data_IF_059586263387
#
_entry.id   IF_059586263387
#
_cell.length_a   1.000
_cell.length_b   1.000
_cell.length_c   1.000
_cell.angle_alpha   90.00
_cell.angle_beta   90.00
_cell.angle_gamma   90.00
#
_symmetry.space_group_name_H-M   'P 1'
#
loop_
_entity.id
_entity.type
_entity.pdbx_description
1 polymer ?
#
# COMPACT_ATOMS: atom_id res chain seq x y z
N UNK A 1 14.18 17.79 -46.99
CA UNK A 1 15.17 17.59 -45.94
C UNK A 1 16.32 16.15 -45.67
N UNK A 2 17.26 16.39 -46.09
CA UNK A 2 17.36 14.57 -45.66
C UNK A 2 18.54 15.19 -44.54
N UNK A 3 18.57 14.25 -43.57
CA UNK A 3 19.91 14.69 -42.67
C UNK A 3 20.75 13.32 -42.87
N UNK A 4 21.73 13.72 -42.53
CA UNK A 4 23.51 12.99 -42.83
C UNK A 4 23.64 12.23 -41.00
N UNK A 5 23.19 11.09 -41.48
CA UNK A 5 23.53 9.95 -40.55
C UNK A 5 24.82 9.72 -39.79
N UNK A 6 25.70 10.07 -40.77
CA UNK A 6 27.41 10.38 -40.12
C UNK A 6 28.14 11.44 -39.32
N UNK A 7 27.08 12.11 -39.05
CA UNK A 7 27.33 13.27 -38.19
C UNK A 7 27.95 12.89 -36.80
N UNK A 8 29.03 13.58 -36.46
CA UNK A 8 29.68 13.34 -35.10
C UNK A 8 28.50 13.82 -33.74
N UNK A 9 28.47 13.38 -32.68
CA UNK A 9 27.42 13.49 -31.71
C UNK A 9 28.03 15.04 -31.35
N UNK A 10 26.84 16.27 -31.04
CA UNK A 10 27.58 17.23 -30.82
C UNK A 10 27.31 17.54 -29.11
N UNK A 11 28.33 18.09 -28.83
CA UNK A 11 28.31 18.25 -26.91
C UNK A 11 28.36 20.02 -27.03
N UNK A 12 27.27 20.62 -26.58
CA UNK A 12 27.39 22.54 -26.45
C UNK A 12 28.02 22.48 -25.26
N UNK A 13 28.96 23.35 -24.99
CA UNK A 13 29.59 24.26 -24.13
C UNK A 13 29.06 25.38 -23.44
N UNK A 14 28.05 25.77 -23.82
CA UNK A 14 27.17 26.36 -23.29
C UNK A 14 25.73 25.91 -22.32
N UNK A 15 25.89 26.30 -21.10
CA UNK A 15 24.45 25.49 -19.95
C UNK A 15 23.38 26.01 -20.78
N UNK A 16 22.61 25.32 -21.01
CA UNK A 16 21.19 25.20 -21.89
C UNK A 16 20.13 25.83 -21.26
N UNK A 17 20.47 27.27 -20.81
CA UNK A 17 19.24 27.83 -19.89
C UNK A 17 19.42 29.50 -20.38
N UNK A 18 20.21 30.20 -20.50
CA UNK A 18 20.84 31.50 -21.07
C UNK A 18 20.34 32.04 -22.19
N UNK A 19 19.60 32.60 -22.40
CA UNK A 19 19.56 33.21 -23.69
C UNK A 19 20.89 34.46 -23.69
N UNK A 20 21.33 33.94 -25.24
CA UNK A 20 22.44 35.14 -25.51
C UNK A 20 21.51 36.30 -26.27
N UNK A 21 21.91 37.02 -25.82
CA UNK A 21 20.96 38.31 -26.77
C UNK A 21 22.31 39.53 -26.80
N UNK A 22 21.76 40.33 -28.19
CA UNK A 22 22.97 40.80 -28.54
C UNK A 22 23.78 41.78 -27.62
N UNK A 23 23.49 42.29 -26.71
CA UNK A 23 23.61 43.76 -25.05
C UNK A 23 24.79 42.90 -24.72
N UNK A 24 24.47 41.24 -24.30
CA UNK A 24 25.40 40.54 -23.38
C UNK A 24 26.57 40.37 -24.81
N UNK A 25 26.43 40.41 -25.60
CA UNK A 25 27.66 40.34 -27.02
C UNK A 25 28.78 41.55 -26.83
N UNK A 26 28.16 42.39 -26.73
CA UNK A 26 28.61 43.73 -26.95
C UNK A 26 28.68 44.23 -25.54
N UNK A 27 28.65 43.79 -24.91
CA UNK A 27 28.41 44.36 -23.14
C UNK A 27 29.75 43.74 -22.26
N UNK A 28 30.33 42.34 -22.94
CA UNK A 28 31.27 41.38 -22.63
C UNK A 28 32.34 41.17 -23.48
N UNK A 29 32.24 42.10 -24.92
CA UNK A 29 33.27 42.68 -25.53
C UNK A 29 33.58 41.24 -26.19
N UNK A 30 32.42 40.08 -26.62
CA UNK A 30 32.66 39.19 -27.10
C UNK A 30 32.87 39.16 -28.68
N UNK A 31 33.73 38.49 -29.09
CA UNK A 31 33.96 38.64 -30.57
C UNK A 31 33.58 38.48 -31.26
N UNK A 32 32.64 39.36 -31.81
CA UNK A 32 30.79 39.18 -32.28
C UNK A 32 31.39 39.27 -34.39
N UNK A 33 31.48 38.68 -34.85
CA UNK A 33 31.14 39.09 -36.40
C UNK A 33 30.11 38.63 -36.93
N UNK A 34 28.96 40.06 -37.50
CA UNK A 34 27.73 40.12 -37.45
C UNK A 34 27.57 39.34 -39.21
N UNK A 35 29.15 38.60 -40.08
CA UNK A 35 28.92 38.16 -41.04
C UNK A 35 29.14 36.78 -41.15
N UNK A 36 29.50 35.57 -39.95
CA UNK A 36 29.62 34.33 -39.69
C UNK A 36 28.36 33.81 -38.73
N UNK A 37 27.57 32.63 -39.84
CA UNK A 37 26.75 31.98 -39.13
C UNK A 37 27.19 30.92 -38.37
N UNK A 38 26.97 31.38 -36.56
CA UNK A 38 28.00 30.39 -36.16
C UNK A 38 27.42 30.93 -34.34
N UNK A 39 27.17 29.89 -34.33
CA UNK A 39 26.67 29.87 -32.51
C UNK A 39 28.05 30.25 -31.75
N UNK A 40 28.15 30.91 -30.80
CA UNK A 40 29.68 31.42 -29.62
C UNK A 40 29.60 30.75 -28.00
N UNK A 41 30.70 29.43 -28.28
CA UNK A 41 30.74 29.53 -26.86
C UNK A 41 31.56 30.05 -26.02
N UNK A 42 30.97 30.74 -24.58
CA UNK A 42 32.35 30.82 -23.56
C UNK A 42 32.10 29.77 -23.05
N UNK A 43 33.60 29.87 -22.47
CA UNK A 43 34.26 28.96 -21.15
C UNK A 43 33.96 29.68 -20.12
N UNK A 44 33.11 29.55 -19.22
CA UNK A 44 32.84 30.43 -18.07
C UNK A 44 33.69 30.41 -16.84
N UNK A 45 35.02 31.44 -16.46
CA UNK A 45 35.97 31.34 -15.92
C UNK A 45 35.78 31.37 -14.49
N UNK A 46 35.42 29.85 -14.24
CA UNK A 46 35.42 29.58 -12.23
C UNK A 46 36.61 30.36 -11.88
N UNK A 47 35.92 31.66 -11.23
CA UNK A 47 37.07 32.20 -9.71
C UNK A 47 36.95 31.13 -8.66
N UNK A 48 37.85 30.50 -7.79
CA UNK A 48 38.29 29.34 -7.47
C UNK A 48 38.74 30.43 -6.07
N UNK A 49 38.04 31.20 -5.49
CA UNK A 49 38.14 32.17 -4.24
C UNK A 49 37.59 30.94 -3.12
N UNK A 50 39.19 30.61 -2.14
CA UNK A 50 38.40 29.94 -1.13
C UNK A 50 37.79 31.07 -0.15
N UNK A 51 36.97 30.24 0.46
CA UNK A 51 35.59 30.83 1.28
C UNK A 51 35.84 30.13 2.81
N UNK A 52 36.22 30.90 3.60
CA UNK A 52 36.39 30.65 5.07
C UNK A 52 35.58 30.28 5.84
N UNK A 53 34.78 29.27 6.59
CA UNK A 53 33.96 28.54 7.02
C UNK A 53 32.99 29.92 8.02
N UNK A 54 33.52 30.58 8.26
CA UNK A 54 32.57 31.97 9.04
C UNK A 54 31.80 32.30 8.19
N UNK A 55 32.51 32.84 7.18
CA UNK A 55 31.30 33.37 6.09
C UNK A 55 30.30 32.28 5.41
N UNK A 56 31.09 30.81 5.38
CA UNK A 56 30.10 30.02 4.60
C UNK A 56 28.93 29.75 4.84
N UNK A 57 27.95 30.28 5.98
CA UNK A 57 27.12 30.33 6.78
C UNK A 57 26.30 31.51 7.32
N UNK A 58 27.38 32.53 7.05
CA UNK A 58 26.85 33.73 7.40
C UNK A 58 25.93 34.48 6.32
N UNK A 59 24.50 34.70 6.92
CA UNK A 59 23.52 35.15 5.68
C UNK A 59 23.65 36.73 5.32
N UNK A 60 24.76 37.30 5.52
CA UNK A 60 25.56 38.88 5.60
C UNK A 60 26.00 38.73 4.45
N UNK A 61 26.92 37.44 3.98
CA UNK A 61 27.37 36.99 2.52
C UNK A 61 26.68 36.19 1.78
N UNK A 62 26.25 35.78 2.40
CA UNK A 62 25.30 34.23 1.47
C UNK A 62 23.58 34.21 1.98
N UNK A 63 22.85 35.83 1.51
CA UNK A 63 21.32 35.80 1.91
C UNK A 63 20.19 34.86 1.17
N UNK A 64 19.43 34.27 1.82
CA UNK A 64 18.27 33.63 1.34
C UNK A 64 18.28 34.08 0.56
N UNK A 65 18.44 33.24 -0.70
CA UNK A 65 17.47 34.25 -2.13
C UNK A 65 15.34 33.85 -1.74
N UNK A 66 14.98 34.47 -2.55
CA UNK A 66 13.69 34.01 -2.58
C UNK A 66 13.34 32.87 -2.96
N UNK A 67 14.09 32.41 -3.83
CA UNK A 67 14.36 30.56 -4.46
C UNK A 67 14.32 29.65 -3.20
N UNK A 68 15.26 30.44 -2.70
CA UNK A 68 15.65 29.12 -1.67
C UNK A 68 15.36 29.16 -0.03
N UNK A 69 14.20 30.22 0.01
CA UNK A 69 12.80 30.14 0.90
C UNK A 69 11.70 29.52 -0.16
N UNK A 70 11.87 29.58 -1.30
CA UNK A 70 10.47 28.75 -1.41
C UNK A 70 10.46 26.89 -1.22
N UNK A 71 11.87 26.85 -1.89
CA UNK A 71 12.01 25.78 -1.65
C UNK A 71 12.37 24.50 -0.42
N UNK A 72 12.26 25.33 0.90
CA UNK A 72 12.55 25.14 1.83
C UNK A 72 11.23 25.27 2.25
N UNK A 73 10.44 25.75 2.35
CA UNK A 73 8.72 26.10 2.26
C UNK A 73 8.31 24.36 1.80
N UNK A 74 8.80 24.72 0.44
CA UNK A 74 8.00 23.15 -0.21
C UNK A 74 8.65 22.15 0.78
N UNK A 75 9.89 22.08 1.00
CA UNK A 75 10.57 21.17 1.77
C UNK A 75 9.70 20.83 3.45
N UNK A 76 9.34 21.54 4.08
CA UNK A 76 8.38 21.97 5.08
C UNK A 76 7.19 21.13 4.46
N UNK A 77 6.75 21.23 3.64
CA UNK A 77 5.16 20.85 3.59
C UNK A 77 5.45 19.21 3.23
N UNK A 78 6.09 18.56 2.18
CA UNK A 78 6.84 17.39 1.98
C UNK A 78 6.86 16.37 3.15
N UNK A 79 7.55 17.40 4.29
CA UNK A 79 7.84 16.54 5.84
C UNK A 79 6.56 16.64 6.78
N UNK A 80 5.55 17.54 6.69
CA UNK A 80 4.39 17.64 6.74
C UNK A 80 3.17 16.51 6.01
N UNK A 81 3.57 16.16 5.04
CA UNK A 81 2.56 14.91 4.17
C UNK A 81 3.46 13.59 4.48
N UNK A 82 4.89 13.34 4.73
CA UNK A 82 5.32 12.00 5.32
C UNK A 82 4.75 11.90 6.63
N UNK A 83 4.89 12.73 7.41
CA UNK A 83 4.53 12.47 8.92
C UNK A 83 2.87 12.08 8.69
N UNK A 84 2.12 12.55 7.97
CA UNK A 84 0.72 12.69 7.94
C UNK A 84 0.47 10.63 7.77
N UNK A 85 1.35 10.32 6.25
CA UNK A 85 1.52 8.62 5.80
C UNK A 85 1.99 7.71 6.93
N UNK A 86 2.77 7.98 7.61
CA UNK A 86 3.51 7.45 8.89
C UNK A 86 2.57 7.19 9.54
N UNK A 87 1.60 7.93 10.10
CA UNK A 87 0.33 7.91 10.79
C UNK A 87 -0.88 6.85 10.08
N UNK A 88 -1.12 6.87 8.99
CA UNK A 88 -1.57 6.19 8.20
C UNK A 88 -1.40 4.77 7.56
N UNK A 89 0.12 4.71 7.40
CA UNK A 89 0.83 3.39 7.85
C UNK A 89 0.48 2.61 9.14
N UNK A 90 0.41 3.34 10.33
CA UNK A 90 0.62 2.71 11.43
C UNK A 90 -1.57 2.41 11.57
N UNK A 91 -2.24 3.12 11.17
CA UNK A 91 -3.91 2.74 11.23
C UNK A 91 -3.81 1.57 10.74
N UNK A 92 -3.50 1.41 8.95
CA UNK A 92 -3.24 0.28 8.50
C UNK A 92 -3.03 -1.15 8.79
N UNK A 93 -1.75 -0.98 9.41
CA UNK A 93 -1.22 -2.02 10.59
C UNK A 93 -1.73 -2.72 11.66
N UNK A 94 -2.53 -1.50 12.12
CA UNK A 94 -3.65 -1.85 13.68
C UNK A 94 -4.53 -2.34 13.21
N UNK A 95 -5.33 -1.95 11.83
CA UNK A 95 -6.53 -2.13 11.35
C UNK A 95 -6.57 -4.08 10.83
N UNK A 96 -5.14 -4.14 10.40
CA UNK A 96 -5.12 -5.45 9.92
C UNK A 96 -4.69 -6.58 11.05
N UNK A 97 -3.90 -5.89 12.42
CA UNK A 97 -3.35 -6.61 13.34
C UNK A 97 -5.08 -6.73 13.86
N UNK A 98 -6.35 -6.09 14.35
CA UNK A 98 -7.73 -5.99 14.78
C UNK A 98 -7.90 -7.44 14.06
N UNK A 99 -8.03 -7.00 12.46
CA UNK A 99 -9.17 -7.88 11.61
C UNK A 99 -8.25 -9.67 11.70
N UNK A 100 -6.69 -10.08 12.34
CA UNK A 100 -6.20 -11.12 12.13
C UNK A 100 -6.56 -11.53 13.61
N UNK A 101 -6.72 -10.76 14.70
CA UNK A 101 -7.03 -10.96 15.90
C UNK A 101 -8.41 -11.16 15.98
N UNK A 102 -9.39 -10.61 15.75
CA UNK A 102 -10.72 -11.20 15.56
C UNK A 102 -10.97 -12.20 14.82
N UNK A 103 -9.96 -12.83 13.64
CA UNK A 103 -9.94 -13.74 12.62
C UNK A 103 -9.82 -15.47 13.74
N UNK A 104 -8.24 -14.76 14.26
CA UNK A 104 -8.18 -16.01 15.75
C UNK A 104 -8.88 -16.22 16.61
N UNK A 105 -9.85 -14.94 17.37
CA UNK A 105 -10.79 -15.73 17.49
C UNK A 105 -11.95 -16.29 17.85
N UNK A 106 -12.64 -15.98 16.06
CA UNK A 106 -13.66 -16.54 15.56
C UNK A 106 -12.92 -17.80 15.45
N UNK A 107 -11.95 -18.19 15.18
CA UNK A 107 -11.47 -19.87 14.76
C UNK A 107 -11.46 -20.34 16.07
N UNK A 108 -10.88 -20.21 17.62
CA UNK A 108 -10.66 -20.43 18.67
C UNK A 108 -12.35 -20.46 19.42
N UNK A 109 -12.98 -19.78 18.85
CA UNK A 109 -14.42 -19.99 18.94
C UNK A 109 -14.74 -21.34 18.50
N UNK A 110 -14.95 -21.34 17.33
CA UNK A 110 -15.46 -22.66 16.09
C UNK A 110 -14.68 -23.82 17.02
N UNK A 111 -13.75 -23.87 17.45
CA UNK A 111 -13.49 -24.99 18.07
C UNK A 111 -13.64 -25.32 18.93
N UNK A 112 -14.09 -24.57 19.96
CA UNK A 112 -14.85 -24.72 21.13
C UNK A 112 -15.97 -25.49 20.93
N UNK A 113 -16.54 -24.48 20.07
CA UNK A 113 -18.01 -25.41 19.90
C UNK A 113 -18.64 -26.11 19.71
N UNK A 114 -17.11 -27.01 18.91
CA UNK A 114 -17.22 -28.48 17.96
C UNK A 114 -16.37 -29.08 19.25
N UNK A 115 -15.73 -28.93 20.28
CA UNK A 115 -15.57 -29.31 21.20
C UNK A 115 -16.44 -30.00 21.89
N UNK A 116 -17.23 -28.75 22.68
CA UNK A 116 -18.50 -28.72 23.08
C UNK A 116 -19.83 -29.53 22.59
N UNK A 117 -19.75 -29.57 21.39
CA UNK A 117 -20.98 -30.27 20.39
C UNK A 117 -20.49 -31.41 20.65
N UNK A 118 -19.15 -31.87 20.08
CA UNK A 118 -18.92 -33.43 20.41
C UNK A 118 -18.87 -34.23 22.08
N UNK A 119 -18.76 -33.33 23.26
CA UNK A 119 -18.96 -34.00 24.21
C UNK A 119 -20.43 -33.89 24.68
N UNK A 120 -21.38 -33.20 24.36
CA UNK A 120 -22.73 -33.40 24.85
C UNK A 120 -23.37 -34.53 23.54
N UNK A 121 -22.77 -34.68 22.34
CA UNK A 121 -23.34 -35.61 21.43
C UNK A 121 -22.92 -36.96 22.11
N UNK A 122 -21.58 -37.06 22.63
CA UNK A 122 -21.11 -37.93 22.88
C UNK A 122 -21.71 -38.70 24.85
N UNK A 123 -22.16 -37.73 25.17
CA UNK A 123 -22.96 -37.88 26.51
C UNK A 123 -24.11 -38.76 26.33
N UNK A 124 -24.92 -37.57 25.38
CA UNK A 124 -26.20 -38.24 24.89
C UNK A 124 -26.23 -39.75 24.43
N UNK A 125 -25.46 -39.84 23.46
CA UNK A 125 -25.04 -41.51 22.65
C UNK A 125 -25.23 -42.37 23.55
N UNK A 126 -24.13 -42.14 24.79
CA UNK A 126 -23.84 -42.91 25.87
C UNK A 126 -25.15 -43.75 26.97
N UNK A 127 -25.45 -42.55 27.08
CA UNK A 127 -27.56 -42.66 27.89
C UNK A 127 -28.48 -43.12 26.86
N UNK A 128 -28.28 -43.00 25.52
CA UNK A 128 -29.59 -43.69 24.48
C UNK A 128 -28.85 -45.05 24.43
N UNK A 129 -27.32 -45.12 24.43
CA UNK A 129 -26.75 -46.95 24.10
C UNK A 129 -27.17 -47.41 25.68
N UNK A 130 -27.22 -46.95 27.02
CA UNK A 130 -27.09 -47.87 28.35
C UNK A 130 -28.76 -47.58 27.69
N UNK A 131 -29.79 -47.12 27.34
CA UNK A 131 -31.44 -47.09 28.00
C UNK A 131 -31.73 -48.00 26.90
N UNK A 132 -30.68 -48.65 25.64
CA UNK A 132 -31.38 -49.58 24.64
C UNK A 132 -30.93 -50.60 25.44
N UNK A 133 -29.61 -50.93 25.69
CA UNK A 133 -29.25 -51.67 26.35
C UNK A 133 -29.82 -52.14 27.98
N UNK A 134 -30.93 -51.55 28.57
CA UNK A 134 -31.74 -51.41 29.21
C UNK A 134 -33.03 -52.41 28.93
N UNK A 135 -33.58 -52.11 28.16
CA UNK A 135 -34.95 -52.05 27.13
C UNK A 135 -34.81 -53.64 26.17
N UNK A 136 -33.40 -53.71 26.15
CA UNK A 136 -33.07 -55.21 24.98
C UNK A 136 -33.06 -56.46 26.34
N UNK A 137 -32.47 -56.09 27.63
CA UNK A 137 -33.00 -57.04 28.96
C UNK A 137 -34.31 -57.39 29.19
N UNK A 138 -35.14 -58.56 28.41
CA UNK A 138 -35.70 -59.06 28.65
C UNK A 138 -37.34 -58.83 27.58
N UNK A 139 -37.32 -59.77 26.49
CA UNK A 139 -38.80 -60.36 26.29
C UNK A 139 -38.04 -61.36 25.16
N UNK A 140 -38.17 -62.62 25.28
CA UNK A 140 -38.22 -63.89 24.76
C UNK A 140 -39.28 -63.47 23.14
N UNK A 141 -38.63 -64.11 22.32
CA UNK A 141 -38.71 -63.48 20.77
C UNK A 141 -40.61 -64.41 20.73
N UNK A 142 -41.33 -64.01 20.95
CA UNK A 142 -43.07 -64.12 19.69
C UNK A 142 -43.13 -64.66 18.62
N UNK A 143 -42.89 -65.59 17.95
CA UNK A 143 -43.12 -66.09 16.90
C UNK A 143 -44.43 -66.20 16.28
N UNK A 144 -44.60 -65.79 14.70
CA UNK A 144 -45.81 -65.13 14.03
C UNK A 144 -46.67 -63.76 14.40
N UNK A 145 -47.22 -62.61 13.19
CA UNK A 145 -47.18 -63.11 11.77
C UNK A 145 -47.19 -62.56 10.68
N UNK A 146 -46.95 -63.07 9.50
CA UNK A 146 -47.10 -61.88 8.50
C UNK A 146 -48.60 -61.11 8.35
N UNK A 147 -48.69 -59.42 7.92
CA UNK A 147 -49.56 -59.34 7.19
C UNK A 147 -48.67 -57.79 7.10
N UNK A 148 -48.52 -57.15 5.94
CA UNK A 148 -48.80 -55.76 5.52
C UNK A 148 -49.36 -55.79 4.46
N UNK A 149 -50.09 -54.11 5.13
CA UNK A 149 -49.70 -53.28 3.84
C UNK A 149 -49.98 -51.65 4.79
N UNK A 150 -49.06 -51.08 3.92
CA UNK A 150 -49.65 -49.59 3.07
C UNK A 150 -50.05 -48.45 4.07
N UNK A 151 -50.27 -47.51 4.87
CA UNK A 151 -50.78 -46.24 4.81
C UNK A 151 -49.82 -45.26 5.81
N UNK A 152 -49.46 -44.05 5.72
CA UNK A 152 -49.50 -42.65 6.42
C UNK A 152 -47.69 -42.00 5.55
N UNK A 153 -48.38 -41.87 4.69
CA UNK A 153 -47.80 -40.50 4.03
C UNK A 153 -48.81 -39.43 4.62
N UNK A 154 -48.00 -38.87 6.19
CA UNK A 154 -48.35 -37.26 6.53
C UNK A 154 -47.55 -36.17 6.80
N UNK A 155 -47.35 -35.31 5.32
CA UNK A 155 -46.91 -33.95 5.28
C UNK A 155 -47.12 -33.56 6.66
N UNK A 156 -46.00 -32.95 7.27
CA UNK A 156 -45.72 -32.10 8.50
C UNK A 156 -45.50 -30.60 7.95
N UNK A 157 -46.42 -30.53 7.53
CA UNK A 157 -46.07 -28.88 6.96
C UNK A 157 -44.77 -27.49 7.94
N UNK A 158 -44.40 -27.10 7.28
CA UNK A 158 -43.08 -26.20 8.30
C UNK A 158 -43.98 -24.54 7.75
N UNK A 159 -44.26 -24.33 9.51
CA UNK A 159 -44.23 -22.40 9.08
C UNK A 159 -43.75 -21.97 9.00
N UNK A 160 -43.33 -21.19 7.68
CA UNK A 160 -42.62 -20.10 7.37
C UNK A 160 -43.32 -18.80 8.34
N UNK A 161 -43.08 -18.37 9.02
CA UNK A 161 -42.98 -17.17 9.47
C UNK A 161 -41.93 -15.47 9.40
N UNK A 162 -41.90 -14.72 8.70
CA UNK A 162 -41.19 -13.85 8.60
C UNK A 162 -42.25 -12.81 9.07
N UNK A 163 -41.92 -11.71 9.72
CA UNK A 163 -42.16 -10.26 10.46
C UNK A 163 -41.15 -9.94 11.22
#
# INVERSE_FOLDING_TARGET
MSLNVHAPPFYPTLGWKTPITDDVIVSCGLPYCPKSDGFVILDSVLNYREVPDEELFDPAYYPFTQTDLTELEACEQMNELLADLEILDLQEELHRKLADKCHELEENRRSQDSTIWNILMKESKEEDAAFRALRNKKLPPQKHLKNSPHNNNRALHQPRHSN
#
